data_IF_433556919369
#
_entry.id   IF_433556919369
#
_cell.length_a   1.000
_cell.length_b   1.000
_cell.length_c   1.000
_cell.angle_alpha   90.00
_cell.angle_beta   90.00
_cell.angle_gamma   90.00
#
_symmetry.space_group_name_H-M   'P 1'
#
loop_
_entity.id
_entity.type
_entity.pdbx_description
1 polymer ?
#
# COMPACT_ATOMS: atom_id res chain seq x y z
N UNK A 1 -47.67 -20.96 33.04
CA UNK A 1 -47.29 -21.38 31.88
C UNK A 1 -46.08 -22.64 31.35
N UNK A 2 -46.58 -23.36 31.32
CA UNK A 2 -45.45 -24.55 30.83
C UNK A 2 -44.63 -24.32 29.62
N UNK A 3 -43.43 -23.95 29.79
CA UNK A 3 -42.59 -23.98 28.07
C UNK A 3 -42.11 -25.89 28.46
N UNK A 4 -42.66 -26.39 27.44
CA UNK A 4 -42.18 -27.94 27.76
C UNK A 4 -40.93 -27.90 26.44
N UNK A 5 -39.53 -27.82 27.39
CA UNK A 5 -38.65 -27.82 26.68
C UNK A 5 -38.45 -29.34 26.49
N UNK A 6 -37.67 -29.89 24.89
CA UNK A 6 -37.68 -30.81 23.79
C UNK A 6 -35.90 -30.76 23.79
N UNK A 7 -35.00 -31.49 24.75
CA UNK A 7 -33.76 -31.72 24.49
C UNK A 7 -33.54 -32.00 23.27
N UNK A 8 -33.95 -33.00 22.70
CA UNK A 8 -33.94 -33.57 20.98
C UNK A 8 -33.87 -32.71 19.85
N UNK A 9 -35.15 -31.54 20.22
CA UNK A 9 -34.95 -30.46 19.04
C UNK A 9 -34.14 -29.65 19.40
N UNK A 10 -33.50 -29.44 20.59
CA UNK A 10 -32.43 -28.38 20.70
C UNK A 10 -31.34 -29.00 20.47
N UNK A 11 -30.84 -29.80 20.32
CA UNK A 11 -29.95 -30.41 19.92
C UNK A 11 -29.62 -30.43 18.15
N UNK A 12 -31.27 -30.93 17.77
CA UNK A 12 -30.59 -30.66 15.99
C UNK A 12 -30.61 -29.18 15.70
N UNK A 13 -31.35 -28.00 16.51
CA UNK A 13 -31.25 -26.69 16.22
C UNK A 13 -29.42 -26.51 16.38
N UNK A 14 -29.10 -26.52 17.54
CA UNK A 14 -27.39 -26.42 17.98
C UNK A 14 -26.67 -27.44 16.91
N UNK A 15 -27.06 -28.45 16.56
CA UNK A 15 -25.90 -29.32 14.95
C UNK A 15 -26.50 -28.33 13.81
N UNK A 16 -27.71 -28.01 13.50
CA UNK A 16 -28.03 -27.04 12.33
C UNK A 16 -26.97 -25.96 11.92
N UNK A 17 -26.85 -25.26 13.66
CA UNK A 17 -26.35 -24.19 13.52
C UNK A 17 -24.68 -24.04 13.85
N UNK A 18 -24.19 -24.77 14.55
CA UNK A 18 -22.58 -25.51 14.44
C UNK A 18 -22.47 -26.01 12.99
N UNK A 19 -23.03 -26.36 11.60
CA UNK A 19 -22.43 -26.85 10.51
C UNK A 19 -22.53 -25.47 9.72
N UNK A 20 -23.74 -24.77 10.29
CA UNK A 20 -23.88 -23.30 8.87
C UNK A 20 -22.66 -22.45 9.32
N UNK A 21 -22.33 -22.55 11.46
CA UNK A 21 -21.36 -21.66 11.63
C UNK A 21 -19.90 -22.28 11.03
N UNK A 22 -19.65 -23.51 11.04
CA UNK A 22 -18.46 -24.03 10.77
C UNK A 22 -18.42 -24.04 9.28
N UNK A 23 -19.42 -23.56 8.02
CA UNK A 23 -19.11 -23.92 6.59
C UNK A 23 -18.60 -22.16 6.51
N UNK A 24 -19.47 -20.98 7.16
CA UNK A 24 -19.09 -19.84 7.08
C UNK A 24 -17.69 -19.47 7.52
N UNK A 25 -17.40 -20.03 8.68
CA UNK A 25 -16.21 -20.13 8.79
C UNK A 25 -14.96 -20.83 8.18
N UNK A 26 -14.92 -22.01 7.13
CA UNK A 26 -14.61 -21.99 6.39
C UNK A 26 -14.27 -21.34 5.44
N UNK A 27 -15.37 -20.76 4.55
CA UNK A 27 -15.03 -19.77 3.50
C UNK A 27 -14.54 -18.80 3.88
N UNK A 28 -14.33 -18.09 4.91
CA UNK A 28 -13.68 -16.73 5.56
C UNK A 28 -12.15 -17.54 5.49
N UNK A 29 -11.59 -18.15 6.05
CA UNK A 29 -10.46 -19.25 6.32
C UNK A 29 -9.69 -19.43 5.21
N UNK A 30 -10.47 -19.69 3.66
CA UNK A 30 -10.06 -20.21 2.63
C UNK A 30 -10.05 -18.28 2.32
N UNK A 31 -10.65 -17.59 2.35
CA UNK A 31 -10.44 -16.33 1.90
C UNK A 31 -9.51 -15.36 2.29
N UNK A 32 -9.59 -15.97 3.75
CA UNK A 32 -7.67 -14.97 4.38
C UNK A 32 -6.68 -16.05 4.07
N UNK A 33 -6.88 -17.29 3.90
CA UNK A 33 -5.52 -17.91 2.49
C UNK A 33 -4.81 -17.31 1.69
N UNK A 34 -6.06 -16.95 0.52
CA UNK A 34 -5.91 -16.62 -0.66
C UNK A 34 -5.30 -14.78 -0.30
N UNK A 35 -5.85 -14.13 0.41
CA UNK A 35 -5.66 -13.02 0.45
C UNK A 35 -4.36 -12.69 1.33
N UNK A 36 -3.46 -13.81 2.27
CA UNK A 36 -2.29 -13.75 2.38
C UNK A 36 -1.12 -14.20 1.49
N UNK A 37 -1.76 -14.93 0.38
CA UNK A 37 -0.78 -15.29 -0.65
C UNK A 37 -0.85 -14.17 -1.18
N UNK A 38 -1.82 -13.12 -1.67
CA UNK A 38 -1.65 -12.33 -3.05
C UNK A 38 -1.12 -11.02 -1.70
N UNK A 39 -0.92 -10.96 -0.44
CA UNK A 39 -0.04 -9.95 0.26
C UNK A 39 1.43 -10.32 0.14
N UNK A 40 1.54 -12.12 -0.23
CA UNK A 40 3.09 -12.46 -0.17
C UNK A 40 3.60 -11.74 -1.57
N UNK A 41 3.00 -12.06 -2.66
CA UNK A 41 3.03 -11.84 -3.73
C UNK A 41 3.28 -10.63 -3.88
N UNK A 42 2.70 -9.25 -3.12
CA UNK A 42 2.79 -7.98 -3.40
C UNK A 42 4.64 -7.54 -2.95
N UNK A 43 4.28 -8.41 -2.07
CA UNK A 43 5.98 -8.33 -0.95
C UNK A 43 7.23 -8.62 -1.84
N UNK A 44 6.73 -9.44 -2.84
CA UNK A 44 8.09 -10.19 -3.54
C UNK A 44 8.08 -9.31 -5.04
N UNK A 45 7.20 -8.68 -4.94
CA UNK A 45 7.01 -7.26 -6.47
C UNK A 45 7.63 -6.48 -5.48
N UNK A 46 8.10 -6.49 -4.11
CA UNK A 46 8.89 -5.14 -3.54
C UNK A 46 7.59 -4.39 -2.92
N UNK A 47 6.20 -4.35 -3.75
CA UNK A 47 4.87 -3.61 -2.78
C UNK A 47 5.14 -3.96 -1.24
N UNK A 48 5.01 -2.46 -0.75
CA UNK A 48 4.26 -2.56 0.63
C UNK A 48 3.56 -1.77 0.79
N UNK A 49 2.80 -2.81 1.70
CA UNK A 49 1.40 -2.25 2.19
C UNK A 49 1.57 -1.60 3.49
N UNK A 50 0.82 -0.39 3.74
CA UNK A 50 0.95 0.33 5.17
C UNK A 50 -0.40 1.13 5.53
N UNK A 51 -0.53 0.34 6.42
CA UNK A 51 -2.06 1.05 7.12
C UNK A 51 -1.90 2.72 7.32
N UNK A 52 -3.42 3.34 6.45
CA UNK A 52 -3.77 4.52 6.36
C UNK A 52 -4.31 4.71 8.28
N UNK A 53 -4.27 5.88 8.88
CA UNK A 53 -4.70 6.21 9.74
C UNK A 53 -5.88 6.52 9.38
N UNK A 54 -6.74 7.04 8.15
CA UNK A 54 -8.03 7.23 8.17
C UNK A 54 -8.73 6.12 7.54
N UNK A 55 -8.44 4.61 8.05
CA UNK A 55 -9.01 2.96 7.72
C UNK A 55 -8.89 2.38 6.28
N UNK A 56 -7.86 3.57 5.55
CA UNK A 56 -7.67 3.01 4.16
C UNK A 56 -5.47 1.81 4.36
N UNK A 57 -5.75 1.12 2.98
CA UNK A 57 -3.95 0.45 2.94
C UNK A 57 -3.72 1.99 1.88
N UNK A 58 -2.19 2.34 2.29
CA UNK A 58 -1.17 2.97 1.20
C UNK A 58 -0.38 1.82 0.19
N UNK A 59 -0.42 1.84 -1.12
CA UNK A 59 0.16 1.03 -1.86
C UNK A 59 1.52 2.07 -2.07
N UNK A 60 2.71 1.78 -1.51
CA UNK A 60 3.96 2.12 -1.91
C UNK A 60 5.12 1.12 -2.57
N UNK A 61 5.50 1.56 -3.84
CA UNK A 61 6.28 0.67 -4.24
C UNK A 61 7.99 0.67 -3.14
N UNK A 62 8.21 -0.38 -2.59
CA UNK A 62 9.27 -0.47 -1.84
C UNK A 62 10.40 -0.85 -2.09
N UNK A 63 10.72 -1.36 -3.46
CA UNK A 63 11.65 -1.21 -4.17
C UNK A 63 12.30 0.28 -5.03
N UNK A 64 13.18 1.15 -3.99
CA UNK A 64 13.67 2.27 -4.86
C UNK A 64 14.49 1.67 -5.82
N UNK A 65 14.64 1.72 -7.05
CA UNK A 65 15.82 1.92 -7.79
C UNK A 65 16.95 2.33 -7.47
N UNK A 66 18.51 1.92 -7.69
CA UNK A 66 19.44 2.31 -7.34
C UNK A 66 19.45 4.00 -8.08
N UNK A 67 19.05 3.90 -9.47
CA UNK A 67 18.90 5.40 -10.32
C UNK A 67 18.11 6.27 -9.36
N UNK A 68 17.27 5.88 -8.82
CA UNK A 68 16.13 6.65 -7.89
C UNK A 68 16.41 7.23 -6.51
N UNK A 69 17.34 6.24 -6.22
CA UNK A 69 18.61 6.80 -4.80
C UNK A 69 19.38 7.80 -5.36
N UNK A 70 20.12 7.86 -6.74
CA UNK A 70 21.01 8.66 -7.05
C UNK A 70 20.62 9.74 -7.45
N UNK A 71 19.58 9.98 -8.16
CA UNK A 71 18.48 11.39 -8.61
C UNK A 71 18.03 11.72 -7.70
N UNK A 72 17.52 10.93 -6.46
CA UNK A 72 17.12 11.72 -4.94
C UNK A 72 18.33 12.83 -3.69
N UNK A 73 19.60 11.41 -4.63
CA UNK A 73 20.46 12.36 -3.32
C UNK A 73 21.60 13.53 -4.53
N UNK A 74 21.00 13.87 -5.78
CA UNK A 74 21.18 14.97 -6.58
C UNK A 74 20.76 16.08 -6.69
N UNK A 75 19.03 15.37 -6.12
CA UNK A 75 17.71 16.79 -6.09
C UNK A 75 18.52 17.35 -4.39
N UNK A 76 19.09 16.57 -3.54
CA UNK A 76 19.42 17.08 -2.40
C UNK A 76 20.63 18.13 -2.11
N UNK A 77 21.50 18.04 -3.21
CA UNK A 77 22.57 18.60 -3.68
C UNK A 77 22.18 20.26 -4.47
N UNK A 78 21.15 20.03 -5.09
CA UNK A 78 20.82 21.09 -6.18
C UNK A 78 19.70 22.46 -5.75
N UNK A 79 20.39 23.18 -5.39
CA UNK A 79 19.56 24.22 -4.80
C UNK A 79 18.24 24.89 -5.69
N UNK A 80 18.66 24.72 -6.41
CA UNK A 80 17.15 25.01 -7.55
C UNK A 80 15.99 24.35 -7.01
N UNK A 81 16.48 23.00 -7.52
CA UNK A 81 15.35 22.13 -7.21
C UNK A 81 14.97 21.89 -5.89
N UNK A 82 16.06 22.02 -4.57
CA UNK A 82 15.31 21.98 -3.64
C UNK A 82 14.48 23.49 -3.26
N UNK A 83 14.94 24.78 -3.32
CA UNK A 83 13.88 25.93 -3.66
C UNK A 83 12.71 25.59 -4.32
N UNK A 84 12.43 24.63 -5.80
CA UNK A 84 11.15 24.03 -6.36
C UNK A 84 10.53 23.03 -5.27
N UNK A 85 11.06 22.61 -4.56
CA UNK A 85 10.48 21.16 -3.28
C UNK A 85 9.61 22.10 -2.34
N UNK A 86 10.41 23.00 -1.90
CA UNK A 86 9.91 24.18 -1.24
C UNK A 86 8.54 24.78 -1.81
N UNK A 87 8.72 25.49 -3.05
CA UNK A 87 7.68 25.78 -3.27
C UNK A 87 6.33 25.20 -3.47
N UNK A 88 6.54 23.83 -3.83
CA UNK A 88 5.19 22.52 -4.21
C UNK A 88 4.85 22.62 -2.14
N UNK A 89 5.83 22.74 -1.67
CA UNK A 89 5.32 22.62 0.00
C UNK A 89 3.74 24.26 -0.50
N UNK A 90 4.54 25.05 -0.24
CA UNK A 90 3.73 26.24 -0.10
C UNK A 90 3.01 26.37 -1.56
N UNK A 91 2.11 25.54 -2.26
CA UNK A 91 1.38 25.60 -3.51
C UNK A 91 1.83 27.03 -4.41
N UNK A 92 3.27 27.05 -4.86
CA UNK A 92 3.25 27.66 -5.85
C UNK A 92 3.80 27.44 -7.24
N UNK A 93 4.05 25.97 -7.39
CA UNK A 93 4.65 25.39 -8.55
C UNK A 93 4.07 24.11 -9.00
N UNK A 94 2.54 24.42 -9.36
CA UNK A 94 1.19 23.37 -9.74
C UNK A 94 1.88 22.43 -10.52
N UNK A 95 2.81 22.67 -11.25
CA UNK A 95 3.15 21.57 -12.28
C UNK A 95 4.69 20.80 -12.08
N UNK A 96 4.57 21.09 -10.59
CA UNK A 96 5.79 20.16 -10.00
C UNK A 96 4.76 19.46 -8.53
N UNK A 97 5.61 18.18 -8.45
CA UNK A 97 5.15 17.06 -7.09
C UNK A 97 5.97 16.83 -6.57
N UNK A 98 5.58 16.81 -5.40
CA UNK A 98 6.54 15.84 -4.62
C UNK A 98 6.33 14.73 -4.62
N UNK A 99 6.82 13.45 -4.80
CA UNK A 99 6.19 11.89 -4.85
C UNK A 99 6.06 11.34 -2.89
N UNK A 100 5.87 10.50 -2.52
CA UNK A 100 5.92 10.23 -1.56
C UNK A 100 7.43 9.56 -1.04
N UNK A 101 8.52 9.22 -1.83
CA UNK A 101 9.77 9.48 -1.84
C UNK A 101 10.57 10.57 -1.57
N UNK A 102 10.07 11.98 -1.59
CA UNK A 102 10.65 12.94 -1.07
C UNK A 102 11.38 13.32 -2.72
N UNK A 103 10.98 12.68 -3.70
CA UNK A 103 11.55 13.17 -5.11
C UNK A 103 10.78 14.22 -5.85
N UNK A 104 11.08 14.72 -6.27
CA UNK A 104 10.39 16.33 -7.29
C UNK A 104 10.16 15.38 -8.51
N UNK A 105 9.19 16.15 -9.11
CA UNK A 105 8.66 15.62 -10.84
C UNK A 105 7.86 17.20 -10.93
N UNK A 106 8.04 16.49 -12.57
CA UNK A 106 7.48 17.53 -13.42
C UNK A 106 6.44 17.24 -14.27
N UNK A 107 5.25 17.31 -14.44
CA UNK A 107 4.00 16.73 -14.79
C UNK A 107 4.50 14.88 -14.89
N UNK A 108 4.37 14.24 -13.63
CA UNK A 108 4.81 12.50 -13.97
C UNK A 108 5.82 12.22 -13.67
N UNK A 109 7.12 13.14 -14.53
CA UNK A 109 8.35 12.78 -14.83
C UNK A 109 9.24 13.09 -13.85
N UNK A 110 10.27 12.36 -13.53
CA UNK A 110 11.44 12.46 -13.07
C UNK A 110 11.91 13.46 -13.01
N UNK A 111 12.53 14.53 -11.99
CA UNK A 111 12.98 16.09 -12.33
C UNK A 111 14.82 15.42 -11.95
N UNK A 112 15.61 15.31 -13.30
CA UNK A 112 16.73 15.08 -13.62
C UNK A 112 18.13 16.17 -13.28
N UNK A 113 18.68 15.97 -12.16
CA UNK A 113 19.71 17.02 -12.19
C UNK A 113 21.01 17.35 -13.24
N UNK A 114 21.18 18.33 -13.49
CA UNK A 114 22.03 18.82 -15.18
C UNK A 114 23.41 18.02 -14.36
N UNK A 115 24.18 17.90 -12.82
CA UNK A 115 25.54 17.96 -12.72
C UNK A 115 25.16 16.32 -11.99
N UNK A 116 26.16 15.95 -12.97
CA UNK A 116 26.82 14.63 -12.23
C UNK A 116 25.75 13.21 -12.61
N UNK A 117 24.54 12.70 -13.59
CA UNK A 117 24.43 11.81 -13.71
C UNK A 117 25.02 11.34 -15.10
N UNK A 118 25.38 9.61 -14.99
CA UNK A 118 26.21 9.17 -16.30
C UNK A 118 25.12 8.80 -17.22
N UNK A 119 25.22 9.75 -18.37
CA UNK A 119 24.16 9.23 -19.86
C UNK A 119 24.65 8.40 -20.19
N UNK A 120 23.86 6.95 -19.61
CA UNK A 120 24.17 6.19 -20.33
C UNK A 120 22.57 6.14 -21.24
N UNK A 121 23.02 6.32 -22.67
CA UNK A 121 22.95 6.49 -23.47
C UNK A 121 21.88 4.98 -23.79
N UNK A 122 20.48 5.13 -24.33
CA UNK A 122 19.79 3.97 -24.35
C UNK A 122 19.83 4.47 -25.55
#
# INVERSE_FOLDING_TARGET
>A
MSILYHPSKANVVADCLSRLSMGSTAHVEEERRELAKDVHRLARLGVRLMDSTEGGVVVMNGAESSLMLEVKGKQDQDPILLELKANVHKQKALAFEQGGNDVLRYQGRLCVPMVGLPRSRI
#
